data_IF_385764646736
#
_entry.id   IF_385764646736
#
_cell.length_a   1.000
_cell.length_b   1.000
_cell.length_c   1.000
_cell.angle_alpha   90.00
_cell.angle_beta   90.00
_cell.angle_gamma   90.00
#
_symmetry.space_group_name_H-M   'P 1'
#
loop_
_entity.id
_entity.type
_entity.pdbx_description
1 polymer ?
#
# COMPACT_ATOMS: atom_id res chain seq x y z
N UNK A 1 -7.31 -15.16 9.88
CA UNK A 1 -6.80 -13.84 9.46
C UNK A 1 -4.76 -14.39 9.51
N UNK A 2 -4.18 -14.62 8.37
CA UNK A 2 -2.84 -14.73 8.26
C UNK A 2 -2.05 -13.56 7.73
N UNK A 3 -0.72 -13.48 8.12
CA UNK A 3 0.03 -12.37 7.74
C UNK A 3 1.08 -12.76 7.14
N UNK A 4 1.60 -12.41 5.70
CA UNK A 4 2.45 -13.35 5.48
C UNK A 4 3.96 -12.19 5.00
N UNK A 5 5.14 -12.37 5.74
CA UNK A 5 6.08 -11.09 5.81
C UNK A 5 7.28 -12.19 5.07
N UNK A 6 8.18 -10.73 4.05
CA UNK A 6 8.88 -11.01 3.46
C UNK A 6 10.34 -10.34 4.21
N UNK A 7 11.39 -9.75 3.21
CA UNK A 7 12.36 -9.14 3.55
C UNK A 7 12.23 -7.41 3.83
N UNK A 8 11.09 -7.47 2.75
CA UNK A 8 10.85 -5.87 2.13
C UNK A 8 9.93 -5.36 3.37
N UNK A 9 8.72 -6.29 4.17
CA UNK A 9 7.62 -5.89 5.06
C UNK A 9 6.87 -7.33 4.48
N UNK A 10 5.37 -6.52 5.69
CA UNK A 10 4.08 -7.05 4.72
C UNK A 10 3.72 -7.45 3.43
N UNK A 11 3.88 -8.28 3.12
CA UNK A 11 4.04 -9.06 1.81
C UNK A 11 2.21 -9.27 1.23
N UNK A 12 1.39 -9.91 2.37
CA UNK A 12 -0.02 -10.21 2.28
C UNK A 12 -0.91 -10.37 3.64
N UNK A 13 -2.04 -10.16 3.13
CA UNK A 13 -3.03 -10.60 4.36
C UNK A 13 -3.93 -11.54 3.39
N UNK A 14 -4.14 -12.49 4.37
CA UNK A 14 -5.18 -13.96 4.16
C UNK A 14 -6.29 -14.12 4.79
N UNK A 15 -7.25 -14.54 4.39
CA UNK A 15 -8.28 -15.22 5.00
C UNK A 15 -7.86 -16.70 5.26
N UNK A 16 -9.05 -17.05 6.72
CA UNK A 16 -8.65 -18.57 7.09
C UNK A 16 -8.44 -19.71 6.07
N UNK A 17 -9.36 -19.38 5.05
CA UNK A 17 -9.31 -20.55 4.14
C UNK A 17 -8.22 -20.27 2.53
N UNK A 18 -7.25 -19.25 3.16
CA UNK A 18 -6.21 -19.25 2.20
C UNK A 18 -6.47 -18.37 1.14
N UNK A 19 -7.98 -17.59 1.21
CA UNK A 19 -7.94 -16.44 -0.23
C UNK A 19 -7.49 -14.89 0.10
N UNK A 20 -6.24 -14.73 -0.73
CA UNK A 20 -5.60 -13.21 -0.01
C UNK A 20 -7.13 -12.29 0.04
N UNK A 21 -6.73 -11.67 1.17
CA UNK A 21 -7.55 -10.05 0.95
C UNK A 21 -6.80 -9.00 0.53
N UNK A 22 -5.79 -8.89 1.19
CA UNK A 22 -4.91 -7.98 0.33
C UNK A 22 -3.13 -8.27 -0.18
N UNK A 23 -2.67 -7.68 -0.93
CA UNK A 23 -1.10 -7.83 -1.02
C UNK A 23 -0.62 -6.47 -1.13
N UNK A 24 0.57 -6.53 -1.03
CA UNK A 24 1.51 -5.04 -0.92
C UNK A 24 2.92 -5.53 -1.68
N UNK A 25 3.09 -4.48 -2.41
CA UNK A 25 4.44 -4.61 -3.32
C UNK A 25 4.96 -3.52 -2.57
N UNK A 26 6.69 -3.75 -2.78
CA UNK A 26 7.83 -3.00 -1.92
C UNK A 26 8.75 -2.92 -3.64
N UNK A 27 9.56 -1.96 -2.90
CA UNK A 27 10.84 -1.51 -3.53
C UNK A 27 11.63 -2.95 -3.84
N UNK A 28 12.14 -3.56 -4.88
CA UNK A 28 12.92 -4.60 -5.05
C UNK A 28 14.00 -3.82 -4.10
N UNK A 29 14.28 -5.27 -3.67
CA UNK A 29 15.96 -4.84 -2.12
C UNK A 29 15.93 -3.84 -1.05
N UNK A 30 14.57 -3.44 -0.96
CA UNK A 30 14.41 -2.71 0.29
C UNK A 30 14.30 -3.43 1.50
N UNK A 31 15.37 -3.01 2.53
CA UNK A 31 14.91 -4.41 3.39
C UNK A 31 14.09 -3.57 4.19
N UNK A 32 12.92 -3.92 4.98
CA UNK A 32 11.75 -3.81 6.00
C UNK A 32 11.36 -2.44 5.21
N UNK A 33 10.97 -1.85 4.56
CA UNK A 33 10.23 -0.77 3.53
C UNK A 33 8.74 -0.22 4.76
N UNK A 34 9.25 1.49 4.89
CA UNK A 34 7.97 1.68 5.53
C UNK A 34 6.72 2.05 4.46
N UNK A 35 6.69 2.19 3.50
CA UNK A 35 6.20 2.57 2.34
C UNK A 35 6.08 1.53 1.35
N UNK A 36 4.89 0.91 1.19
CA UNK A 36 4.83 0.00 0.06
C UNK A 36 4.29 0.98 -1.29
N UNK A 37 5.19 0.00 -2.23
CA UNK A 37 4.65 0.82 -3.71
C UNK A 37 3.26 0.76 -4.07
N UNK A 38 2.56 -0.76 -3.50
CA UNK A 38 1.23 -0.69 -4.14
C UNK A 38 0.54 -1.28 -2.72
N UNK A 39 -0.97 -1.67 -3.53
CA UNK A 39 -1.66 -2.28 -2.76
C UNK A 39 -2.26 -3.32 -3.56
N UNK A 40 -2.90 -4.22 -3.37
CA UNK A 40 -3.80 -5.28 -4.76
C UNK A 40 -4.94 -5.84 -3.94
N UNK A 41 -5.90 -5.48 -3.97
CA UNK A 41 -7.42 -5.94 -3.07
C UNK A 41 -8.28 -6.04 -4.50
N UNK A 42 -9.20 -7.18 -4.10
CA UNK A 42 -9.44 -7.54 -5.05
C UNK A 42 -9.33 -7.82 -6.95
N UNK A 43 -8.11 -8.04 -6.68
CA UNK A 43 -7.40 -8.26 -8.22
C UNK A 43 -7.25 -7.04 -8.65
N UNK A 44 -7.60 -5.72 -8.39
CA UNK A 44 -7.40 -4.38 -8.37
C UNK A 44 -5.99 -3.63 -7.80
N UNK A 45 -4.81 -3.18 -8.39
CA UNK A 45 -4.15 -2.63 -8.08
C UNK A 45 -4.20 -0.72 -7.65
N UNK A 46 -3.88 -0.31 -6.06
CA UNK A 46 -3.60 0.68 -5.90
C UNK A 46 -2.09 1.12 -5.94
N UNK A 47 -1.95 2.64 -6.80
CA UNK A 47 -0.38 2.47 -6.53
C UNK A 47 -0.39 3.65 -5.76
N UNK A 48 0.22 3.90 -4.83
CA UNK A 48 0.94 4.89 -3.48
C UNK A 48 1.18 5.97 -4.28
N UNK A 49 1.04 7.39 -3.86
CA UNK A 49 2.05 8.60 -3.70
C UNK A 49 2.14 8.96 -2.65
N UNK A 50 3.10 8.92 -1.85
CA UNK A 50 4.26 9.54 -0.62
C UNK A 50 4.45 11.04 -1.31
N UNK A 51 4.72 11.35 -0.09
CA UNK A 51 5.54 12.38 0.06
C UNK A 51 7.19 12.37 0.74
N UNK A 52 7.79 13.64 0.27
CA UNK A 52 9.27 13.41 0.78
C UNK A 52 9.10 12.64 2.00
N UNK A 53 8.67 12.37 3.13
CA UNK A 53 8.37 12.11 4.52
C UNK A 53 7.80 10.52 4.33
N UNK A 54 7.51 10.33 3.13
CA UNK A 54 6.62 8.94 3.18
C UNK A 54 5.53 8.73 3.50
N UNK A 55 4.47 9.79 3.77
CA UNK A 55 3.05 9.90 3.77
C UNK A 55 2.10 9.52 3.08
N UNK A 56 1.82 8.37 2.95
CA UNK A 56 0.53 8.65 1.60
C UNK A 56 -0.30 10.11 1.55
N UNK A 57 0.12 10.28 0.46
CA UNK A 57 -1.36 11.67 0.13
C UNK A 57 -2.29 10.87 -0.92
N UNK A 58 -1.80 9.85 -1.80
CA UNK A 58 -2.99 9.66 -2.75
C UNK A 58 -2.87 8.19 -3.23
N UNK A 59 -3.58 7.50 -3.67
CA UNK A 59 -3.57 6.28 -4.50
C UNK A 59 -4.04 6.43 -5.73
N UNK A 60 -3.67 5.87 -6.66
CA UNK A 60 -3.99 5.83 -8.14
C UNK A 60 -4.47 4.43 -8.90
N UNK A 61 -5.40 4.43 -9.41
CA UNK A 61 -5.22 3.16 -10.53
C UNK A 61 -4.38 2.93 -11.20
N UNK A 62 -4.36 1.96 -12.40
CA UNK A 62 -3.43 1.54 -13.12
C UNK A 62 -3.33 2.59 -14.86
N UNK A 63 -4.20 3.67 -14.47
CA UNK A 63 -4.48 4.37 -15.58
C UNK A 63 -4.18 5.26 -14.81
N UNK A 64 -3.76 6.03 -13.43
CA UNK A 64 -3.48 7.06 -13.09
C UNK A 64 -4.54 7.60 -12.41
N UNK A 65 -6.04 7.13 -12.81
CA UNK A 65 -7.04 7.78 -11.73
C UNK A 65 -7.00 8.22 -10.37
N UNK A 66 -7.33 8.99 -9.79
CA UNK A 66 -7.43 9.18 -8.22
C UNK A 66 -8.50 8.01 -7.41
N UNK A 67 -7.88 7.00 -7.14
CA UNK A 67 -8.68 6.26 -6.70
C UNK A 67 -9.30 6.45 -4.69
N UNK A 68 -8.57 7.07 -4.49
CA UNK A 68 -8.18 7.81 -2.90
C UNK A 68 -7.11 9.01 -2.92
N UNK A 69 -7.83 10.24 -1.91
CA UNK A 69 -6.67 11.01 -1.35
C UNK A 69 -7.08 11.25 -0.04
N UNK A 70 -5.80 11.75 0.52
CA UNK A 70 -6.10 12.48 1.90
C UNK A 70 -5.55 13.98 1.47
N UNK A 71 -6.57 14.93 2.26
CA UNK A 71 -5.92 16.09 2.31
C UNK A 71 -5.91 16.29 3.47
N UNK A 72 -4.51 16.93 3.88
CA UNK A 72 -4.03 16.88 5.56
C UNK A 72 -3.67 18.47 5.14
N UNK A 73 -3.99 19.40 6.07
CA UNK A 73 -4.17 20.66 6.24
C UNK A 73 -2.63 20.66 7.32
N UNK A 74 -1.74 21.90 7.14
CA UNK A 74 -0.47 22.23 7.49
C UNK A 74 0.13 21.73 8.88
N UNK A 75 -0.82 21.11 9.67
CA UNK A 75 -0.60 20.54 10.84
C UNK A 75 -1.60 19.58 11.28
N UNK A 76 -1.60 18.77 10.42
CA UNK A 76 -2.62 17.15 10.31
C UNK A 76 -3.96 17.28 11.04
N UNK A 77 -4.38 18.22 10.80
CA UNK A 77 -5.73 17.74 10.73
C UNK A 77 -6.84 17.54 9.64
N UNK A 78 -7.35 15.98 9.57
CA UNK A 78 -8.06 15.17 8.54
C UNK A 78 -9.77 15.92 9.07
#
# INVERSE_FOLDING_TARGET
MFFFYGAEGLLGEYAANGSEIRGYGWWPGSAYGTIPLYLREGGAYHFIQADQLGTPRMLVDATGAVTWRAEYEAFGRA
#
